data_IF_199445798465
#
_entry.id   IF_199445798465
#
_cell.length_a   1.000
_cell.length_b   1.000
_cell.length_c   1.000
_cell.angle_alpha   90.00
_cell.angle_beta   90.00
_cell.angle_gamma   90.00
#
_symmetry.space_group_name_H-M   'P 1'
#
loop_
_entity.id
_entity.type
_entity.pdbx_description
1 polymer ?
#
# COMPACT_ATOMS: atom_id res chain seq x y z
N UNK A 1 -16.64 -6.87 3.91
CA UNK A 1 -17.17 -7.09 2.52
C UNK A 1 -18.11 -6.40 1.36
N UNK A 2 -19.26 -6.18 2.47
CA UNK A 2 -19.96 -5.16 2.04
C UNK A 2 -19.31 -3.88 1.14
N UNK A 3 -18.39 -3.63 1.21
CA UNK A 3 -17.27 -2.19 0.74
C UNK A 3 -17.28 -2.66 -0.40
N UNK A 4 -16.15 -4.17 -0.33
CA UNK A 4 -15.84 -4.44 -1.63
C UNK A 4 -17.04 -4.73 -2.82
N UNK A 5 -17.97 -5.69 -1.96
CA UNK A 5 -19.02 -6.19 -2.81
C UNK A 5 -19.51 -4.44 -3.46
N UNK A 6 -19.99 -3.68 -3.06
CA UNK A 6 -19.96 -2.23 -3.75
C UNK A 6 -18.87 -1.68 -4.57
N UNK A 7 -17.84 -1.66 -4.40
CA UNK A 7 -16.57 -1.24 -5.63
C UNK A 7 -17.11 -2.15 -6.69
N UNK A 8 -17.43 -3.78 -6.81
CA UNK A 8 -17.17 -4.63 -7.79
C UNK A 8 -18.27 -4.58 -8.58
N UNK A 9 -19.43 -4.15 -7.99
CA UNK A 9 -20.70 -3.74 -8.25
C UNK A 9 -20.43 -2.55 -9.30
N UNK A 10 -19.70 -1.32 -8.85
CA UNK A 10 -19.81 0.06 -9.25
C UNK A 10 -18.16 -0.10 -10.10
N UNK A 11 -18.19 -1.01 -10.45
CA UNK A 11 -16.72 -1.44 -11.06
C UNK A 11 -16.34 -2.65 -12.24
N UNK A 12 -17.78 -3.10 -12.59
CA UNK A 12 -17.59 -4.83 -12.74
C UNK A 12 -16.60 -5.17 -14.71
N UNK A 13 -16.84 -4.01 -15.30
CA UNK A 13 -16.02 -4.05 -16.69
C UNK A 13 -14.44 -4.08 -15.99
N UNK A 14 -14.11 -3.27 -14.72
CA UNK A 14 -12.47 -3.24 -14.54
C UNK A 14 -12.55 -4.10 -13.47
N UNK A 15 -12.89 -4.26 -12.18
CA UNK A 15 -12.15 -5.69 -11.44
C UNK A 15 -13.26 -6.59 -11.24
N UNK A 16 -12.74 -7.80 -10.67
CA UNK A 16 -13.01 -8.97 -10.53
C UNK A 16 -12.60 -9.40 -9.05
N UNK A 17 -13.34 -10.67 -8.25
CA UNK A 17 -12.30 -10.70 -7.31
C UNK A 17 -11.85 -12.32 -7.81
N UNK A 18 -10.93 -13.27 -7.06
CA UNK A 18 -10.56 -14.36 -7.29
C UNK A 18 -11.27 -15.24 -7.03
N UNK A 19 -11.48 -16.43 -7.32
CA UNK A 19 -11.91 -17.90 -6.85
C UNK A 19 -12.97 -17.14 -6.02
N UNK A 20 -13.78 -16.41 -6.19
CA UNK A 20 -14.96 -15.39 -5.41
C UNK A 20 -14.51 -15.08 -3.89
N UNK A 21 -13.46 -14.76 -3.43
CA UNK A 21 -12.87 -14.22 -2.36
C UNK A 21 -13.02 -12.42 -2.54
N UNK A 22 -13.61 -12.05 -1.17
CA UNK A 22 -13.84 -10.27 -1.85
C UNK A 22 -12.90 -10.07 -1.30
N UNK A 23 -11.58 -10.76 -0.81
CA UNK A 23 -10.47 -10.16 0.03
C UNK A 23 -9.03 -9.95 -1.21
N UNK A 24 -9.52 -10.45 -2.69
CA UNK A 24 -8.19 -10.67 -3.54
C UNK A 24 -8.93 -10.37 -4.77
N UNK A 25 -8.73 -9.17 -4.71
CA UNK A 25 -9.36 -8.31 -6.25
C UNK A 25 -7.86 -7.93 -7.84
N UNK A 26 -8.23 -8.18 -8.49
CA UNK A 26 -7.58 -8.31 -10.09
C UNK A 26 -8.34 -7.55 -10.50
N UNK A 27 -7.63 -6.62 -11.99
CA UNK A 27 -8.02 -6.37 -13.33
C UNK A 27 -8.87 -7.30 -13.94
N UNK A 28 -10.19 -6.99 -14.19
CA UNK A 28 -11.16 -7.61 -15.27
C UNK A 28 -10.84 -8.12 -16.47
N UNK A 29 -9.79 -7.02 -17.15
CA UNK A 29 -9.23 -7.62 -18.60
C UNK A 29 -8.16 -8.36 -18.64
N UNK A 30 -7.55 -8.46 -20.09
CA UNK A 30 -7.39 -9.90 -20.11
C UNK A 30 -5.64 -9.26 -19.88
N UNK A 31 -5.43 -10.21 -19.51
CA UNK A 31 -3.86 -10.10 -18.67
C UNK A 31 -2.45 -10.16 -20.20
N UNK A 32 -2.63 -9.20 -20.21
CA UNK A 32 -0.85 -9.07 -21.53
C UNK A 32 0.08 -10.36 -21.38
N UNK A 33 0.25 -11.05 -21.78
CA UNK A 33 1.65 -11.83 -21.76
C UNK A 33 2.51 -11.75 -21.91
N UNK A 34 3.59 -11.62 -21.24
CA UNK A 34 5.01 -11.61 -20.52
C UNK A 34 4.91 -10.47 -19.78
N UNK A 35 3.78 -9.65 -19.53
CA UNK A 35 4.02 -8.37 -18.34
C UNK A 35 4.10 -8.58 -17.09
N UNK A 36 5.05 -8.15 -16.38
CA UNK A 36 5.43 -8.07 -15.00
C UNK A 36 4.14 -7.80 -14.26
N UNK A 37 3.55 -8.81 -13.48
CA UNK A 37 2.31 -8.57 -12.33
C UNK A 37 2.66 -7.91 -11.22
N UNK A 38 1.94 -6.61 -10.69
CA UNK A 38 2.17 -6.01 -9.40
C UNK A 38 1.00 -6.20 -8.90
N UNK A 39 1.52 -6.69 -7.37
CA UNK A 39 0.57 -6.44 -6.66
C UNK A 39 0.79 -5.59 -5.07
N UNK A 40 -0.42 -5.68 -4.61
CA UNK A 40 -0.05 -4.55 -3.47
C UNK A 40 -0.91 -5.26 -1.97
N UNK A 41 -0.90 -5.23 -1.53
CA UNK A 41 -2.21 -5.53 -0.30
C UNK A 41 -1.95 -4.86 1.37
N UNK A 42 -2.94 -5.06 2.27
CA UNK A 42 -2.90 -4.74 3.69
C UNK A 42 -3.74 -4.54 4.13
N UNK A 43 -4.43 -4.16 5.47
CA UNK A 43 -5.58 -3.66 5.77
C UNK A 43 -6.28 -2.59 5.27
N UNK A 44 -7.71 -2.93 5.51
CA UNK A 44 -8.86 -1.99 4.96
C UNK A 44 -8.36 -0.77 5.58
N UNK A 45 -9.56 0.13 5.50
CA UNK A 45 -9.69 1.40 6.02
C UNK A 45 -9.30 3.02 5.54
N UNK A 46 -8.08 2.22 4.19
CA UNK A 46 -7.32 3.35 3.66
C UNK A 46 -8.08 3.59 2.28
N UNK A 47 -9.18 3.39 2.27
CA UNK A 47 -9.15 4.02 0.53
C UNK A 47 -9.23 5.07 0.44
N UNK A 48 -8.69 5.40 -1.12
CA UNK A 48 -8.47 4.56 -2.33
C UNK A 48 -7.33 3.60 -1.95
N UNK A 49 -6.57 3.06 -1.09
CA UNK A 49 -5.76 2.51 -1.13
C UNK A 49 -6.26 1.25 -0.48
N UNK A 50 -6.34 0.15 -0.65
CA UNK A 50 -5.27 -0.78 -1.95
C UNK A 50 -5.87 -0.24 -3.08
N UNK A 51 -7.24 -0.69 -2.55
CA UNK A 51 -8.24 -1.04 -4.20
C UNK A 51 -8.41 -0.10 -5.23
N UNK A 52 -8.77 1.64 -4.77
CA UNK A 52 -8.95 1.93 -6.22
C UNK A 52 -7.36 2.48 -6.88
N UNK A 53 -6.85 1.58 -6.69
CA UNK A 53 -5.30 1.61 -7.50
C UNK A 53 -5.02 0.15 -8.65
N UNK A 54 -5.96 -0.54 -8.32
CA UNK A 54 -5.84 -1.93 -9.40
C UNK A 54 -6.77 -1.47 -10.84
N UNK A 55 -6.03 -1.06 -11.78
CA UNK A 55 -6.37 -0.89 -12.82
C UNK A 55 -5.03 -0.78 -13.73
N UNK A 56 -5.45 -0.72 -15.23
CA UNK A 56 -4.07 -0.43 -16.37
C UNK A 56 -2.85 0.82 -15.69
N UNK A 57 -1.95 0.42 -16.41
CA UNK A 57 -0.95 1.26 -15.91
C UNK A 57 -0.67 2.05 -14.52
N UNK A 58 -1.02 1.06 -13.31
CA UNK A 58 -0.93 0.90 -11.88
C UNK A 58 -0.50 -0.67 -11.89
N UNK A 59 -1.77 -0.90 -10.79
CA UNK A 59 -1.38 -2.46 -10.23
C UNK A 59 -2.49 -3.46 -11.08
N UNK A 60 -2.13 -4.84 -11.17
CA UNK A 60 -2.84 -5.61 -11.62
C UNK A 60 -3.78 -6.61 -10.72
N UNK A 61 -3.44 -6.50 -9.51
CA UNK A 61 -4.26 -7.07 -8.12
C UNK A 61 -3.80 -6.42 -6.83
N UNK A 62 -4.67 -6.53 -5.68
CA UNK A 62 -4.17 -6.61 -4.17
C UNK A 62 -5.10 -7.43 -3.66
N UNK A 63 -4.54 -7.79 -2.48
CA UNK A 63 -5.34 -8.48 -1.42
C UNK A 63 -5.49 -7.32 -0.26
N UNK A 64 -6.82 -7.30 0.08
CA UNK A 64 -7.32 -6.46 1.18
C UNK A 64 -7.32 -7.61 2.54
N UNK A 65 -7.23 -7.29 3.57
CA UNK A 65 -7.56 -8.07 5.31
C UNK A 65 -8.71 -7.04 5.67
N UNK A 66 -8.81 -7.43 7.49
CA UNK A 66 -9.80 -6.30 8.02
C UNK A 66 -9.46 -5.15 8.15
N UNK A 67 -10.21 -4.33 8.75
CA UNK A 67 -9.72 -2.92 9.37
C UNK A 67 -8.47 -2.73 9.88
N UNK A 68 -7.36 -2.05 9.51
CA UNK A 68 -6.21 -2.44 9.74
C UNK A 68 -5.30 -3.30 10.30
N UNK A 69 -5.93 -5.01 9.74
CA UNK A 69 -5.36 -6.39 9.53
C UNK A 69 -4.85 -6.92 8.30
N UNK A 70 -3.64 -7.04 8.29
CA UNK A 70 -2.96 -7.57 7.16
C UNK A 70 -3.42 -8.52 6.29
N UNK A 71 -4.03 -8.99 5.30
CA UNK A 71 -4.95 -9.90 4.65
C UNK A 71 -3.52 -11.50 4.98
N UNK A 72 -4.15 -12.61 5.05
CA UNK A 72 -3.48 -13.66 4.67
C UNK A 72 -2.09 -14.12 3.71
N UNK A 73 -1.20 -14.52 3.54
CA UNK A 73 -0.09 -14.62 2.84
C UNK A 73 -1.07 -16.02 1.55
N UNK A 74 -1.85 -16.34 1.80
CA UNK A 74 -2.56 -17.54 1.00
C UNK A 74 -3.54 -17.03 -0.23
N UNK A 75 -3.60 -15.32 0.27
CA UNK A 75 -4.72 -14.32 -0.11
C UNK A 75 -3.85 -13.39 -1.56
N UNK A 76 -2.54 -13.39 -0.50
CA UNK A 76 -1.74 -12.80 -1.94
C UNK A 76 -1.39 -13.50 -2.94
N UNK A 77 -1.24 -14.59 -2.24
CA UNK A 77 -0.43 -15.79 -3.22
C UNK A 77 -1.95 -16.22 -4.64
N UNK A 78 -2.99 -16.53 -4.37
CA UNK A 78 -4.15 -16.39 -5.36
C UNK A 78 -4.17 -15.35 -6.16
N UNK A 79 -3.93 -13.88 -5.56
CA UNK A 79 -3.66 -12.53 -6.07
C UNK A 79 -2.37 -13.06 -7.07
N UNK A 80 -1.79 -13.54 -6.72
CA UNK A 80 0.08 -13.75 -7.56
C UNK A 80 -0.13 -14.46 -8.74
N UNK A 81 -0.51 -15.66 -8.36
CA UNK A 81 -1.19 -16.60 -9.54
C UNK A 81 -1.99 -16.30 -10.53
N UNK A 82 -3.20 -15.40 -10.15
CA UNK A 82 -3.95 -14.54 -11.33
C UNK A 82 -3.49 -13.47 -11.53
N UNK A 83 -2.34 -12.72 -11.34
CA UNK A 83 -1.77 -11.70 -12.17
C UNK A 83 -0.53 -12.08 -12.76
N UNK A 84 0.34 -12.67 -12.54
CA UNK A 84 1.39 -13.87 -13.25
C UNK A 84 0.84 -13.70 -14.93
N UNK A 85 1.90 -13.36 -15.93
CA UNK A 85 1.78 -13.89 -17.18
C UNK A 85 3.22 -14.62 -18.24
N UNK A 86 4.03 -15.06 -17.02
CA UNK A 86 5.19 -15.73 -17.59
C UNK A 86 6.28 -14.88 -17.07
N UNK A 87 6.28 -13.31 -16.51
CA UNK A 87 7.37 -12.73 -16.62
C UNK A 87 7.47 -12.33 -14.60
N UNK A 88 6.57 -13.21 -14.00
CA UNK A 88 6.78 -12.73 -12.55
C UNK A 88 6.17 -11.71 -12.00
N UNK A 89 6.20 -11.68 -11.11
CA UNK A 89 5.29 -10.57 -10.34
C UNK A 89 6.29 -9.48 -9.17
N UNK A 90 6.20 -8.14 -8.91
CA UNK A 90 6.78 -7.05 -8.15
C UNK A 90 5.58 -6.45 -7.35
N UNK A 91 5.75 -7.42 -5.65
CA UNK A 91 5.01 -7.08 -4.71
C UNK A 91 5.72 -5.44 -4.04
N UNK A 92 4.57 -4.50 -3.73
CA UNK A 92 4.51 -3.27 -3.42
C UNK A 92 3.90 -3.13 -2.15
N UNK A 93 4.25 -2.73 -1.14
CA UNK A 93 3.21 -2.82 0.12
C UNK A 93 4.34 -1.77 0.57
N UNK A 94 3.59 -1.34 1.59
CA UNK A 94 4.10 -0.49 2.93
C UNK A 94 4.73 -1.00 3.90
N UNK A 95 5.34 -0.50 4.79
CA UNK A 95 6.43 -0.98 5.66
C UNK A 95 5.93 -1.12 7.14
N UNK A 96 5.14 -2.31 7.22
CA UNK A 96 4.70 -2.61 8.38
C UNK A 96 4.59 -4.23 8.49
N UNK A 97 5.23 -4.23 10.20
CA UNK A 97 5.93 -5.88 10.22
C UNK A 97 4.55 -6.74 10.04
N UNK A 98 3.10 -7.24 9.95
CA UNK A 98 2.46 -7.71 9.28
C UNK A 98 1.96 -7.82 7.76
N UNK A 99 2.21 -6.88 6.94
CA UNK A 99 2.53 -6.93 5.76
C UNK A 99 3.72 -7.58 5.20
N UNK A 100 4.61 -7.10 5.77
CA UNK A 100 6.32 -7.41 5.80
C UNK A 100 6.46 -9.35 5.67
N UNK A 101 5.98 -9.62 7.10
CA UNK A 101 5.57 -11.01 7.20
C UNK A 101 4.56 -11.88 6.19
N UNK A 102 3.78 -11.29 6.35
CA UNK A 102 2.76 -11.79 4.79
C UNK A 102 3.20 -11.62 3.89
N UNK A 103 3.72 -11.01 2.84
CA UNK A 103 4.35 -10.67 1.80
C UNK A 103 5.91 -11.76 1.75
N UNK A 104 6.07 -11.60 2.61
CA UNK A 104 7.72 -12.78 2.69
C UNK A 104 6.92 -14.34 2.62
N UNK A 105 5.95 -14.27 3.55
CA UNK A 105 5.73 -15.78 3.29
C UNK A 105 4.86 -16.10 1.89
N UNK A 106 4.19 -14.99 1.15
CA UNK A 106 3.72 -15.24 -0.13
C UNK A 106 4.80 -15.15 -0.95
N UNK A 107 5.37 -14.59 -0.90
CA UNK A 107 6.66 -15.04 -2.13
C UNK A 107 7.57 -16.04 -1.84
N UNK A 108 7.81 -16.99 -0.90
CA UNK A 108 8.09 -17.99 -0.56
C UNK A 108 7.80 -19.31 -1.02
N UNK A 109 5.75 -18.87 -0.83
CA UNK A 109 4.68 -19.68 -1.58
C UNK A 109 4.63 -19.69 -2.86
N UNK A 110 5.23 -18.59 -3.48
CA UNK A 110 5.01 -18.25 -4.89
C UNK A 110 6.13 -18.94 -5.61
N UNK A 111 7.26 -18.99 -4.82
CA UNK A 111 8.69 -19.72 -5.07
C UNK A 111 8.39 -21.61 -5.89
N UNK A 112 7.69 -21.95 -4.64
CA UNK A 112 7.01 -23.50 -4.61
C UNK A 112 6.25 -23.53 -5.84
N UNK A 113 5.78 -22.44 -6.27
CA UNK A 113 4.70 -22.61 -7.81
C UNK A 113 5.49 -22.25 -8.73
N UNK A 114 6.95 -21.96 -8.86
CA UNK A 114 7.76 -21.87 -9.99
C UNK A 114 7.39 -19.69 -10.72
N UNK A 115 6.79 -19.52 -9.61
CA UNK A 115 6.32 -18.13 -10.15
C UNK A 115 7.48 -17.17 -9.47
N UNK A 116 8.34 -16.13 -9.69
CA UNK A 116 9.22 -15.82 -9.51
C UNK A 116 8.69 -14.00 -8.87
N UNK A 117 9.15 -13.84 -7.25
CA UNK A 117 8.18 -12.78 -7.12
C UNK A 117 9.70 -11.90 -6.44
N UNK A 118 9.78 -11.15 -6.75
CA UNK A 118 10.62 -9.45 -6.34
C UNK A 118 9.22 -8.29 -5.37
N UNK A 119 10.32 -7.96 -4.32
CA UNK A 119 9.45 -7.06 -3.67
C UNK A 119 10.44 -5.33 -3.46
N UNK A 120 9.34 -4.73 -2.99
CA UNK A 120 9.78 -3.16 -2.75
C UNK A 120 8.75 -2.64 -1.67
N UNK A 121 9.63 -2.64 -0.70
CA UNK A 121 9.00 -2.32 0.72
C UNK A 121 8.82 -0.70 0.69
N UNK A 122 8.15 -0.39 0.78
CA UNK A 122 7.89 1.65 0.77
C UNK A 122 8.19 2.10 2.18
N UNK A 123 9.01 2.85 2.25
CA UNK A 123 9.56 3.52 3.57
C UNK A 123 9.24 5.28 3.49
N UNK A 124 8.74 5.82 2.88
CA UNK A 124 8.77 7.14 2.48
C UNK A 124 8.17 8.11 3.61
N UNK A 125 8.10 7.82 4.96
CA UNK A 125 7.33 8.70 6.30
C UNK A 125 8.25 8.91 6.58
N UNK A 126 8.84 10.12 6.79
CA UNK A 126 10.46 10.85 7.34
C UNK A 126 10.00 11.18 9.09
N UNK A 127 8.59 11.25 9.23
CA UNK A 127 8.54 10.91 10.79
C UNK A 127 8.54 10.20 11.60
N UNK A 128 8.85 8.78 10.94
CA UNK A 128 8.78 7.38 11.64
C UNK A 128 10.09 7.28 11.74
N UNK A 129 10.76 7.56 11.40
CA UNK A 129 12.28 7.51 11.53
C UNK A 129 13.33 8.21 10.59
N UNK A 130 14.38 8.46 12.05
CA UNK A 130 15.53 9.53 11.33
C UNK A 130 16.15 8.87 9.76
N UNK A 131 16.95 10.12 9.66
CA UNK A 131 17.98 9.79 8.02
C UNK A 131 18.35 8.84 8.78
N UNK A 132 19.09 8.09 7.56
CA UNK A 132 19.82 6.74 7.79
C UNK A 132 19.29 5.64 8.36
N UNK A 133 18.07 5.60 8.79
CA UNK A 133 17.29 4.42 9.27
C UNK A 133 16.15 4.17 8.11
N UNK A 134 15.84 4.43 7.18
CA UNK A 134 15.22 4.21 5.73
C UNK A 134 13.96 3.20 5.93
N UNK A 135 15.30 2.11 5.98
CA UNK A 135 14.64 0.71 6.44
C UNK A 135 13.73 0.86 7.50
N UNK A 136 13.58 1.39 8.62
CA UNK A 136 12.73 1.34 9.30
C UNK A 136 11.38 2.46 9.35
N UNK A 137 11.28 3.15 7.89
CA UNK A 137 10.34 4.64 7.75
C UNK A 137 9.18 3.24 7.97
N UNK A 138 7.71 4.02 8.10
CA UNK A 138 6.26 3.51 7.26
C UNK A 138 6.10 4.06 5.98
N UNK A 139 5.93 3.20 5.39
CA UNK A 139 5.19 3.57 3.72
C UNK A 139 3.32 3.94 3.96
N UNK A 140 3.35 4.86 3.51
CA UNK A 140 2.07 6.08 3.82
C UNK A 140 1.42 6.23 2.33
N UNK A 141 0.82 7.56 1.99
CA UNK A 141 0.73 8.16 1.02
C UNK A 141 1.27 7.95 -0.33
N UNK A 142 3.01 8.36 -0.18
CA UNK A 142 3.34 8.28 -1.16
C UNK A 142 3.82 7.10 -2.18
N UNK A 143 3.93 5.83 -1.56
CA UNK A 143 3.89 4.64 -2.46
C UNK A 143 2.93 4.57 -3.71
N UNK A 144 1.73 5.58 -3.66
CA UNK A 144 0.90 5.90 -5.04
C UNK A 144 2.62 6.49 -6.17
N UNK A 145 3.32 7.12 -5.81
CA UNK A 145 3.64 7.51 -6.55
C UNK A 145 5.04 6.29 -7.54
N UNK A 146 4.89 5.28 -6.60
CA UNK A 146 5.48 3.49 -6.69
C UNK A 146 4.61 2.71 -7.66
N UNK A 147 3.71 2.94 -7.37
CA UNK A 147 2.24 2.24 -8.28
C UNK A 147 1.94 2.93 -9.51
N UNK A 148 2.04 3.75 -9.72
CA UNK A 148 1.91 4.82 -11.22
C UNK A 148 3.11 4.63 -11.68
N UNK A 149 4.53 4.64 -11.32
CA UNK A 149 5.76 4.92 -12.20
C UNK A 149 5.84 3.27 -12.32
N UNK A 150 6.12 2.65 -11.54
CA UNK A 150 6.08 1.06 -11.90
C UNK A 150 5.17 0.05 -12.85
N UNK A 151 3.96 0.38 -12.71
CA UNK A 151 2.54 0.14 -13.63
C UNK A 151 3.19 0.74 -14.83
N UNK A 152 3.27 1.93 -14.89
CA UNK A 152 3.33 2.13 -16.62
C UNK A 152 5.20 2.05 -17.02
N UNK A 153 6.25 1.55 -16.52
CA UNK A 153 7.11 0.78 -16.65
C UNK A 153 6.73 -1.08 -16.96
N UNK A 154 6.14 -1.59 -16.42
CA UNK A 154 5.49 -3.17 -16.38
C UNK A 154 4.62 -3.21 -17.80
N UNK A 155 3.65 -1.84 -18.16
CA UNK A 155 2.78 -1.65 -19.39
C UNK A 155 3.99 -1.68 -20.99
N UNK A 156 4.95 -1.18 -20.06
CA UNK A 156 6.17 -0.82 -22.13
C UNK A 156 6.78 -2.01 -21.80
N UNK A 157 6.08 -3.30 -20.79
CA UNK A 157 6.59 -4.62 -20.48
C UNK A 157 8.69 -4.73 -20.45
N UNK A 158 8.72 -3.92 -19.89
CA UNK A 158 9.82 -3.82 -18.42
C UNK A 158 9.97 -5.57 -17.97
N UNK A 159 11.20 -5.31 -17.57
CA UNK A 159 11.62 -6.93 -17.02
C UNK A 159 11.40 -6.28 -15.52
N UNK A 160 11.05 -7.72 -14.68
CA UNK A 160 10.53 -7.39 -13.87
C UNK A 160 12.03 -6.75 -12.50
N UNK A 161 13.11 -6.95 -12.93
CA UNK A 161 14.72 -6.26 -12.26
C UNK A 161 14.45 -4.84 -12.88
N UNK A 162 14.26 -4.60 -14.02
CA UNK A 162 13.58 -3.49 -14.25
C UNK A 162 12.57 -2.30 -13.51
N UNK A 163 11.56 -2.85 -13.57
CA UNK A 163 10.34 -2.92 -13.20
C UNK A 163 11.02 -2.14 -11.41
N UNK A 164 11.09 -3.46 -10.63
CA UNK A 164 11.78 -2.96 -9.30
C UNK A 164 12.84 -2.00 -9.12
N UNK A 165 13.67 -2.27 -9.83
CA UNK A 165 14.81 -0.94 -9.94
C UNK A 165 14.27 0.56 -10.09
N UNK A 166 13.11 0.51 -10.93
CA UNK A 166 12.66 2.17 -11.30
C UNK A 166 12.00 1.96 -9.83
N UNK A 167 10.88 0.76 -9.52
CA UNK A 167 10.20 1.31 -8.25
C UNK A 167 11.26 1.53 -6.91
N UNK A 168 12.24 0.94 -6.68
CA UNK A 168 12.80 1.22 -5.57
C UNK A 168 13.55 2.74 -5.82
N UNK A 169 13.86 3.06 -7.37
CA UNK A 169 14.03 4.48 -7.35
C UNK A 169 13.78 5.62 -6.82
N UNK A 170 12.39 5.26 -7.69
CA UNK A 170 11.12 6.07 -6.94
C UNK A 170 10.76 6.07 -4.92
N UNK A 171 10.87 5.13 -4.70
CA UNK A 171 10.93 5.07 -2.82
C UNK A 171 12.36 5.91 -2.30
N UNK A 172 13.18 6.10 -3.27
CA UNK A 172 14.46 6.60 -3.04
C UNK A 172 14.07 8.24 -3.15
N UNK A 173 13.15 8.88 -3.97
CA UNK A 173 13.09 10.23 -3.98
C UNK A 173 11.78 10.78 -3.34
N UNK A 174 11.24 9.93 -2.62
CA UNK A 174 9.44 9.90 -1.97
C UNK A 174 9.25 10.62 -0.41
N UNK A 175 9.09 11.73 -0.05
CA UNK A 175 8.90 12.12 1.24
C UNK A 175 8.14 12.08 1.42
N UNK A 176 7.33 11.71 2.82
CA UNK A 176 6.14 12.06 3.59
C UNK A 176 6.00 12.53 4.81
N UNK A 177 5.38 13.72 5.49
CA UNK A 177 4.78 14.06 6.63
C UNK A 177 3.11 14.14 6.76
N UNK A 178 2.61 12.94 7.62
CA UNK A 178 1.31 13.64 7.89
C UNK A 178 0.90 14.97 9.15
N UNK A 179 -0.30 14.94 9.10
CA UNK A 179 -1.00 15.72 10.58
C UNK A 179 -2.31 15.25 10.44
N UNK A 180 -2.77 14.66 11.98
CA UNK A 180 -3.72 14.38 12.71
C UNK A 180 -4.45 15.67 13.05
N UNK A 181 -5.41 15.85 13.13
CA UNK A 181 -6.44 16.70 13.81
C UNK A 181 -7.37 16.35 14.70
N UNK A 182 -7.79 14.89 14.50
CA UNK A 182 -8.69 14.13 15.28
C UNK A 182 -8.05 12.44 14.88
N UNK A 183 -8.02 11.56 16.20
CA UNK A 183 -8.27 10.08 16.01
C UNK A 183 -9.31 9.66 14.65
N UNK A 184 -8.71 8.38 14.64
CA UNK A 184 -9.59 7.47 13.49
C UNK A 184 -10.55 7.19 15.26
N UNK A 185 -11.41 5.99 14.43
CA UNK A 185 -12.68 5.84 15.09
C UNK A 185 -12.98 4.06 14.36
N UNK A 186 -12.08 2.93 14.69
CA UNK A 186 -12.58 1.76 14.27
C UNK A 186 -13.79 1.47 14.14
N UNK A 187 -14.60 1.24 13.12
CA UNK A 187 -15.70 0.63 13.56
C UNK A 187 -15.76 -0.41 14.54
N UNK A 188 -15.26 -1.60 14.62
CA UNK A 188 -15.59 -2.59 15.36
C UNK A 188 -15.54 -2.68 16.92
N UNK A 189 -14.55 -1.55 17.05
CA UNK A 189 -14.47 -0.61 18.58
C UNK A 189 -15.17 0.43 18.77
N UNK A 190 -15.94 0.96 18.23
CA UNK A 190 -16.80 1.93 18.63
C UNK A 190 -15.69 3.16 19.18
N UNK A 191 -14.85 3.43 19.98
CA UNK A 191 -13.93 4.34 19.93
C UNK A 191 -12.85 4.74 19.26
N UNK A 192 -12.22 5.92 19.72
CA UNK A 192 -11.14 6.25 19.06
C UNK A 192 -10.23 5.61 19.55
N UNK A 193 -9.41 5.40 18.32
CA UNK A 193 -7.51 4.62 18.09
C UNK A 193 -7.23 5.46 19.33
N UNK A 194 -6.64 6.65 19.60
CA UNK A 194 -6.34 7.33 20.89
C UNK A 194 -7.16 8.52 21.13
N UNK A 195 -6.58 9.18 22.25
CA UNK A 195 -7.00 10.42 22.90
C UNK A 195 -6.07 11.48 22.31
N UNK A 196 -7.23 12.78 21.72
CA UNK A 196 -6.91 14.02 21.71
C UNK A 196 -7.81 14.84 22.33
N UNK A 197 -7.27 15.96 22.80
CA UNK A 197 -8.01 17.22 23.23
C UNK A 197 -8.10 18.12 21.85
N UNK A 198 -9.49 18.71 22.59
CA UNK A 198 -9.84 20.10 21.53
C UNK A 198 -9.15 21.10 20.72
N UNK A 199 -8.56 20.80 19.95
CA UNK A 199 -7.75 22.30 19.34
C UNK A 199 -5.81 21.91 19.58
N UNK A 200 -5.78 20.48 19.52
CA UNK A 200 -4.55 19.87 19.45
C UNK A 200 -4.59 18.74 17.84
N UNK A 201 -3.14 18.94 17.78
CA UNK A 201 -2.65 18.42 16.91
C UNK A 201 -1.55 17.62 16.56
N UNK A 202 -1.19 16.20 16.05
CA UNK A 202 -0.34 15.41 15.84
C UNK A 202 0.14 15.73 14.57
N UNK A 203 1.54 16.07 14.63
CA UNK A 203 2.82 16.05 13.43
C UNK A 203 3.50 14.49 13.33
N UNK A 204 3.16 13.78 12.32
CA UNK A 204 3.79 12.62 12.20
C UNK A 204 3.33 11.75 12.13
N UNK A 205 2.05 11.86 12.14
CA UNK A 205 0.99 10.51 12.88
C UNK A 205 1.17 9.44 12.04
N UNK A 206 1.09 7.91 12.17
CA UNK A 206 1.18 6.98 11.17
C UNK A 206 -0.51 6.90 10.45
N UNK A 207 -0.77 6.00 9.27
CA UNK A 207 -1.74 5.90 9.10
C UNK A 207 -2.84 5.23 9.85
N UNK A 208 -2.40 4.17 10.82
CA UNK A 208 -3.07 3.67 12.25
C UNK A 208 -3.67 4.34 13.35
N UNK A 209 -3.18 5.51 13.25
CA UNK A 209 -2.53 6.18 14.74
C UNK A 209 -2.01 6.20 15.26
N UNK A 210 -0.47 5.76 14.54
CA UNK A 210 0.62 5.30 15.63
C UNK A 210 1.41 6.62 15.87
N UNK A 211 1.92 6.66 16.80
CA UNK A 211 2.45 7.91 17.63
C UNK A 211 3.35 9.28 16.56
N UNK A 212 3.45 10.24 16.71
CA UNK A 212 3.77 11.12 15.53
C UNK A 212 5.09 11.84 15.75
N UNK A 213 5.78 12.55 15.89
CA UNK A 213 7.08 13.13 16.26
C UNK A 213 7.00 14.60 17.07
N UNK A 214 5.62 15.05 17.22
CA UNK A 214 5.18 16.08 18.27
C UNK A 214 3.34 16.34 18.18
N UNK A 215 3.11 16.21 19.35
CA UNK A 215 1.88 16.80 19.69
C UNK A 215 1.46 18.29 20.23
N UNK A 216 0.93 18.79 19.90
CA UNK A 216 0.74 20.69 20.59
C UNK A 216 -0.61 20.73 20.02
N UNK A 217 -0.76 22.45 20.61
CA UNK A 217 -1.69 23.25 19.94
C UNK A 217 -1.95 23.20 18.84
N UNK A 218 -3.04 23.26 18.05
CA UNK A 218 -3.43 23.77 16.44
C UNK A 218 -2.60 24.91 16.40
N UNK A 219 -1.78 24.84 15.26
CA UNK A 219 -1.24 26.10 14.91
C UNK A 219 -1.69 26.35 13.30
N UNK A 220 -1.43 27.15 12.74
CA UNK A 220 -1.53 27.68 11.41
C UNK A 220 -1.45 26.44 10.22
N UNK A 221 -2.06 26.37 9.13
CA UNK A 221 -1.35 26.23 8.32
C UNK A 221 -0.25 26.39 7.58
N UNK A 222 0.44 27.35 7.81
CA UNK A 222 1.65 27.97 7.17
C UNK A 222 2.83 27.40 8.37
N UNK A 223 2.39 27.37 9.40
CA UNK A 223 3.39 27.14 10.34
C UNK A 223 3.35 25.72 10.26
N UNK A 224 2.63 24.92 10.42
CA UNK A 224 2.21 23.41 9.89
C UNK A 224 3.25 23.16 9.10
N UNK A 225 2.63 23.44 7.42
CA UNK A 225 3.62 23.24 7.02
C UNK A 225 5.53 23.64 6.98
N UNK A 226 5.46 25.08 7.41
CA UNK A 226 6.88 25.08 7.36
C UNK A 226 7.77 24.61 8.28
N UNK A 227 6.59 23.45 9.52
CA UNK A 227 7.76 22.81 10.28
C UNK A 227 8.05 21.19 9.45
N UNK A 228 6.46 20.50 8.66
CA UNK A 228 7.08 19.77 7.87
C UNK A 228 8.17 20.18 6.69
N UNK A 229 8.38 21.19 6.13
CA UNK A 229 9.36 21.23 4.84
C UNK A 229 11.06 21.27 5.50
N UNK A 230 10.70 21.58 6.83
CA UNK A 230 12.16 21.74 7.31
C UNK A 230 12.73 19.79 7.87
N UNK A 231 11.94 19.14 7.56
CA UNK A 231 12.07 17.54 7.46
C UNK A 231 11.96 16.97 6.39
N UNK A 232 11.88 16.96 5.08
CA UNK A 232 11.91 16.75 3.91
C UNK A 232 13.11 17.24 2.77
#
# INVERSE_FOLDING_TARGET
>A
DETVEGILAAHPEQLKCVNNDLRCLVRSDERKSDKVGLSTGGGSGHLPLFLGYVGKGMLDGCAVGNVFASPSAKQMLEVTKAIDSGSGVLYIYGNYGGDVMNFDMAAEMADMEDIRVEQVVAGEDVASSPKGKEDKRRGVAGIFFVYKIAGAYAEEMASLDEVKRIAEKVCANVRTMGVGLSPCILPEMGKPTFEMDEGQMEIGIGIHGEPGIGKGKLKSADEIVEKIMKSI
#
